data_IF_713962942006
#
_entry.id   IF_713962942006
#
_cell.length_a   1.000
_cell.length_b   1.000
_cell.length_c   1.000
_cell.angle_alpha   90.00
_cell.angle_beta   90.00
_cell.angle_gamma   90.00
#
_symmetry.space_group_name_H-M   'P 1'
#
loop_
_entity.id
_entity.type
_entity.pdbx_description
1 polymer ?
#
# COMPACT_ATOMS: atom_id res chain seq x y z
N UNK A 1 -7.65 15.13 26.74
CA UNK A 1 -6.71 14.33 25.61
C UNK A 1 -5.84 15.79 25.85
N UNK A 2 -4.70 16.09 25.13
CA UNK A 2 -3.60 16.93 25.33
C UNK A 2 -4.36 18.13 24.87
N UNK A 3 -3.98 18.96 25.19
CA UNK A 3 -5.08 20.36 24.07
C UNK A 3 -3.62 20.85 22.96
N UNK A 4 -3.38 20.03 21.84
CA UNK A 4 -2.92 20.24 20.85
C UNK A 4 -2.98 19.86 19.90
N UNK A 5 -3.22 20.39 18.80
CA UNK A 5 -3.52 20.53 17.07
C UNK A 5 -2.23 19.35 16.61
N UNK A 6 -2.74 18.34 15.68
CA UNK A 6 -2.41 17.23 15.06
C UNK A 6 -2.44 17.71 13.62
N UNK A 7 -1.59 17.92 12.72
CA UNK A 7 -1.80 18.56 11.90
C UNK A 7 -0.54 18.02 10.54
N UNK A 8 -0.16 16.58 11.09
CA UNK A 8 1.03 15.60 10.38
C UNK A 8 0.31 14.54 10.12
N UNK A 9 -0.71 13.75 9.81
CA UNK A 9 -1.81 12.65 9.82
C UNK A 9 -0.58 12.13 8.42
N UNK A 10 -0.22 12.85 7.22
CA UNK A 10 0.51 12.25 6.29
C UNK A 10 2.01 11.05 7.06
N UNK A 11 2.76 11.60 8.40
CA UNK A 11 3.70 11.10 9.50
C UNK A 11 3.13 9.65 9.71
N UNK A 12 2.30 10.16 10.34
CA UNK A 12 1.36 8.56 11.17
C UNK A 12 -0.43 9.35 11.64
N UNK A 13 -1.40 8.00 11.89
CA UNK A 13 -2.54 9.03 12.28
C UNK A 13 -2.38 8.08 14.11
N UNK A 14 -3.34 9.13 14.87
CA UNK A 14 -3.81 8.16 15.55
C UNK A 14 -4.57 6.98 15.49
N UNK A 15 -4.23 6.13 16.42
CA UNK A 15 -5.10 4.84 16.14
C UNK A 15 -7.07 5.26 16.76
N UNK A 16 -8.00 4.63 15.80
CA UNK A 16 -9.23 5.10 15.87
C UNK A 16 -9.88 4.58 17.08
N UNK A 17 -10.29 5.12 18.32
CA UNK A 17 -11.27 4.35 19.56
C UNK A 17 -11.64 2.66 19.13
N UNK A 18 -12.54 2.57 17.87
CA UNK A 18 -13.38 1.92 17.54
C UNK A 18 -12.31 0.68 16.69
N UNK A 19 -11.13 1.26 16.36
CA UNK A 19 -10.25 0.23 15.90
C UNK A 19 -9.71 -0.36 17.62
N UNK A 20 -9.18 0.24 18.26
CA UNK A 20 -8.78 -0.17 19.51
C UNK A 20 -9.50 -1.46 20.13
N UNK A 21 -10.78 -0.98 20.27
CA UNK A 21 -11.57 -1.32 21.08
C UNK A 21 -11.73 -2.95 19.97
N UNK A 22 -12.11 -2.78 18.93
CA UNK A 22 -11.79 -4.29 18.14
C UNK A 22 -10.69 -5.33 18.24
N UNK A 23 -9.41 -4.49 18.33
CA UNK A 23 -8.40 -5.07 19.00
C UNK A 23 -8.02 -5.97 20.17
N UNK A 24 -8.52 -5.22 21.02
CA UNK A 24 -8.41 -6.04 22.79
C UNK A 24 -9.01 -7.37 23.03
N UNK A 25 -9.47 -7.83 22.40
CA UNK A 25 -10.19 -9.07 22.51
C UNK A 25 -8.91 -9.92 22.03
N UNK A 26 -8.23 -9.91 21.21
CA UNK A 26 -7.50 -11.04 20.33
C UNK A 26 -5.97 -10.30 21.29
N UNK A 27 -5.60 -10.41 22.26
CA UNK A 27 -4.42 -9.91 23.51
C UNK A 27 -4.80 -10.95 24.58
N UNK A 28 -6.43 -11.12 25.07
CA UNK A 28 -6.96 -11.65 26.56
C UNK A 28 -7.72 -13.27 25.93
N UNK A 29 -8.13 -12.72 25.69
CA UNK A 29 -9.47 -13.65 24.91
C UNK A 29 -9.61 -14.87 23.96
N UNK A 30 -9.10 -14.08 22.63
CA UNK A 30 -9.57 -14.67 21.19
C UNK A 30 -7.57 -14.30 20.97
N UNK A 31 -6.59 -15.28 22.01
CA UNK A 31 -5.14 -14.75 21.89
C UNK A 31 -4.91 -16.46 20.65
N UNK A 32 -5.84 -17.06 20.15
CA UNK A 32 -5.44 -18.11 19.15
C UNK A 32 -4.83 -18.27 18.47
N UNK A 33 -3.15 -19.15 17.75
CA UNK A 33 -2.98 -19.05 16.70
C UNK A 33 -3.87 -19.56 15.39
N UNK A 34 -4.29 -18.78 14.83
CA UNK A 34 -4.88 -18.77 13.33
C UNK A 34 -4.45 -19.81 12.60
N UNK A 35 -3.12 -20.73 12.93
CA UNK A 35 -3.16 -21.95 11.69
C UNK A 35 -3.65 -23.19 12.40
N UNK A 36 -3.63 -22.77 14.35
CA UNK A 36 -4.41 -24.29 15.07
C UNK A 36 -5.55 -24.74 14.79
N UNK A 37 -5.88 -25.82 13.99
CA UNK A 37 -7.16 -26.85 13.92
C UNK A 37 -8.30 -26.47 15.03
N UNK A 38 -7.93 -25.97 16.17
CA UNK A 38 -8.83 -26.17 17.18
C UNK A 38 -9.69 -24.71 17.75
N UNK A 39 -10.53 -24.67 18.26
CA UNK A 39 -11.83 -23.79 18.65
C UNK A 39 -11.26 -22.42 18.47
N UNK A 40 -10.15 -22.38 19.39
CA UNK A 40 -8.90 -21.18 19.71
C UNK A 40 -8.75 -20.28 18.80
N UNK A 41 -8.21 -21.23 17.45
CA UNK A 41 -7.73 -21.21 16.36
C UNK A 41 -8.66 -20.84 15.28
N UNK A 42 -9.85 -21.30 15.10
CA UNK A 42 -10.59 -21.54 14.39
C UNK A 42 -10.94 -19.70 14.34
N UNK A 43 -11.66 -19.78 15.86
CA UNK A 43 -12.60 -18.09 15.98
C UNK A 43 -11.54 -17.28 15.72
N UNK A 44 -10.08 -16.74 15.60
CA UNK A 44 -9.47 -16.15 14.86
C UNK A 44 -9.27 -15.94 13.62
N UNK A 45 -8.68 -17.55 12.82
CA UNK A 45 -8.90 -17.55 11.22
C UNK A 45 -10.52 -16.87 10.97
N UNK A 46 -11.47 -17.10 11.32
CA UNK A 46 -12.79 -16.08 10.61
C UNK A 46 -12.47 -14.89 10.84
N UNK A 47 -12.01 -14.04 12.08
CA UNK A 47 -11.50 -13.28 12.45
C UNK A 47 -10.82 -12.13 11.30
N UNK A 48 -9.52 -13.04 11.10
CA UNK A 48 -8.82 -12.39 9.84
C UNK A 48 -9.22 -12.34 8.51
N UNK A 49 -10.73 -13.73 8.41
CA UNK A 49 -11.06 -13.91 7.09
C UNK A 49 -11.43 -12.49 6.63
N UNK A 50 -12.39 -11.98 8.12
CA UNK A 50 -13.29 -10.82 7.76
C UNK A 50 -12.46 -9.86 7.56
N UNK A 51 -11.47 -9.35 8.47
CA UNK A 51 -10.70 -8.55 8.12
C UNK A 51 -9.98 -8.01 6.60
N UNK A 52 -9.59 -9.46 6.06
CA UNK A 52 -8.95 -9.73 4.52
C UNK A 52 -10.69 -8.81 3.33
N UNK A 53 -11.75 -9.46 3.72
CA UNK A 53 -13.07 -8.81 2.90
C UNK A 53 -12.99 -7.65 3.03
N UNK A 54 -12.63 -6.57 4.42
CA UNK A 54 -12.75 -5.68 4.81
C UNK A 54 -11.56 -5.35 3.57
N UNK A 55 -10.21 -4.75 3.88
CA UNK A 55 -9.11 -4.70 3.31
C UNK A 55 -10.05 -4.70 1.04
N UNK A 56 -10.36 -5.77 0.91
CA UNK A 56 -10.52 -5.98 -0.33
C UNK A 56 -11.41 -5.23 -1.14
N UNK A 57 -12.49 -4.79 0.26
CA UNK A 57 -13.59 -4.14 -0.26
C UNK A 57 -13.45 -2.80 -0.46
N UNK A 58 -12.35 -1.89 0.72
CA UNK A 58 -11.69 -1.00 0.39
C UNK A 58 -10.62 -0.39 -0.89
N UNK A 59 -10.42 -1.90 -1.62
CA UNK A 59 -9.44 -1.57 -2.50
C UNK A 59 -10.23 -2.05 -3.59
N UNK A 60 -10.98 -2.21 -4.16
CA UNK A 60 -12.03 -3.12 -4.88
C UNK A 60 -11.45 -4.30 -5.67
N UNK A 61 -10.48 -5.10 -4.54
CA UNK A 61 -10.06 -6.38 -5.70
C UNK A 61 -11.24 -6.80 -6.02
N UNK A 62 -11.01 -7.92 -6.77
CA UNK A 62 -11.87 -9.16 -7.12
C UNK A 62 -12.28 -10.20 -6.12
N UNK A 63 -10.84 -10.57 -5.88
CA UNK A 63 -10.62 -11.72 -4.39
C UNK A 63 -9.72 -10.86 -3.46
N UNK A 64 -10.86 -11.74 -2.24
CA UNK A 64 -10.04 -11.65 -1.36
C UNK A 64 -8.71 -12.30 -1.16
N UNK A 65 -8.32 -13.21 -1.83
CA UNK A 65 -7.01 -13.87 -1.94
C UNK A 65 -6.26 -13.48 -2.26
N UNK A 66 -6.38 -11.40 -3.00
CA UNK A 66 -5.38 -11.14 -3.43
C UNK A 66 -4.68 -9.97 -2.51
N UNK A 67 -5.82 -10.51 -1.26
CA UNK A 67 -4.91 -9.38 0.02
C UNK A 67 -3.37 -10.49 0.45
N UNK A 68 -2.34 -9.62 0.98
CA UNK A 68 -1.63 -10.24 1.34
C UNK A 68 -0.96 -9.73 2.64
N UNK A 69 -1.35 -9.66 3.82
CA UNK A 69 -0.60 -8.99 5.26
C UNK A 69 0.18 -8.96 5.35
N UNK A 70 1.13 -7.71 5.28
CA UNK A 70 2.83 -7.29 6.08
C UNK A 70 2.91 -6.33 7.03
N UNK A 71 4.06 -6.12 7.64
CA UNK A 71 4.51 -5.62 8.71
C UNK A 71 4.22 -4.15 8.59
N UNK A 72 4.28 -3.83 7.40
CA UNK A 72 4.22 -1.99 6.81
C UNK A 72 4.26 -2.22 5.20
N UNK A 73 3.88 -0.54 4.83
CA UNK A 73 3.97 -0.28 3.45
C UNK A 73 5.49 -0.59 2.92
N UNK A 74 6.43 -0.60 3.77
CA UNK A 74 7.70 -0.60 3.21
C UNK A 74 8.41 -2.27 3.14
N UNK A 75 7.64 -3.38 3.77
CA UNK A 75 7.84 -4.87 4.13
C UNK A 75 6.89 -4.92 2.32
N UNK A 76 5.83 -4.20 2.65
CA UNK A 76 5.14 -4.33 0.75
C UNK A 76 5.74 -3.96 -0.65
N UNK A 77 6.22 -3.06 -0.33
CA UNK A 77 6.79 -2.37 -1.56
C UNK A 77 8.33 -3.27 -2.19
N UNK A 78 8.91 -3.30 -1.08
CA UNK A 78 10.44 -4.45 -0.85
C UNK A 78 9.62 -5.50 -1.09
N UNK A 79 8.91 -6.50 -0.95
CA UNK A 79 8.12 -7.84 -1.59
C UNK A 79 7.63 -7.46 -3.09
N UNK A 80 6.87 -6.45 -3.40
CA UNK A 80 6.75 -6.30 -4.35
C UNK A 80 7.25 -6.41 -5.85
N UNK A 81 8.85 -5.58 -5.33
CA UNK A 81 9.83 -5.14 -6.28
C UNK A 81 10.71 -6.62 -6.26
N UNK A 82 10.95 -7.00 -5.06
CA UNK A 82 11.95 -8.07 -5.20
C UNK A 82 11.30 -9.42 -5.53
N UNK A 83 10.34 -9.75 -5.60
CA UNK A 83 9.01 -10.74 -5.93
C UNK A 83 9.14 -10.49 -7.49
N UNK A 84 9.01 -9.21 -8.32
CA UNK A 84 9.35 -9.52 -9.52
C UNK A 84 10.50 -9.18 -10.48
N UNK A 85 11.33 -8.88 -9.74
CA UNK A 85 12.69 -9.27 -10.37
C UNK A 85 13.26 -10.90 -9.94
N UNK A 86 12.63 -11.42 -8.79
CA UNK A 86 13.18 -12.88 -8.83
C UNK A 86 12.31 -13.62 -9.54
N UNK A 87 11.08 -13.26 -9.77
CA UNK A 87 10.26 -13.93 -10.91
C UNK A 87 10.56 -13.92 -12.34
N UNK A 88 11.60 -12.95 -12.59
CA UNK A 88 12.25 -12.59 -13.73
C UNK A 88 13.23 -12.23 -14.42
N UNK A 89 14.63 -13.48 -14.00
CA UNK A 89 16.00 -13.04 -13.56
C UNK A 89 16.57 -12.36 -14.58
N UNK A 90 15.58 -13.00 -15.77
CA UNK A 90 16.60 -12.57 -17.07
C UNK A 90 16.36 -10.49 -17.23
N UNK A 91 15.15 -10.38 -16.53
CA UNK A 91 14.91 -8.58 -16.68
C UNK A 91 15.56 -8.13 -15.67
N UNK A 92 16.50 -6.98 -16.14
CA UNK A 92 17.45 -6.48 -15.16
C UNK A 92 17.41 -4.82 -15.07
N UNK A 93 15.82 -4.03 -15.74
CA UNK A 93 15.61 -3.05 -15.62
C UNK A 93 14.57 -3.03 -14.70
N UNK A 94 14.69 -1.78 -13.33
CA UNK A 94 13.55 -1.16 -12.70
C UNK A 94 12.84 0.32 -13.46
N UNK A 95 11.96 0.79 -13.61
CA UNK A 95 11.45 2.49 -13.67
C UNK A 95 10.89 2.42 -12.12
N UNK A 96 10.81 3.44 -11.97
CA UNK A 96 10.25 4.10 -10.77
C UNK A 96 10.91 5.77 -10.64
N UNK A 97 10.66 6.86 -10.20
CA UNK A 97 10.52 7.90 -9.84
C UNK A 97 11.39 8.49 -8.75
N UNK A 98 11.82 9.58 -9.31
CA UNK A 98 12.99 10.79 -7.98
C UNK A 98 11.91 10.68 -6.98
N UNK A 99 10.98 11.24 -6.84
CA UNK A 99 10.06 11.52 -5.75
C UNK A 99 9.25 10.22 -4.64
N UNK A 100 9.93 8.78 -5.14
CA UNK A 100 9.09 8.09 -4.04
C UNK A 100 9.32 8.10 -2.93
N UNK A 101 8.94 6.99 -1.82
CA UNK A 101 8.88 7.11 -0.47
C UNK A 101 10.36 6.38 -0.21
N UNK A 102 11.58 6.69 0.73
CA UNK A 102 12.47 6.31 0.77
C UNK A 102 12.47 4.57 0.99
N UNK A 103 11.20 3.90 1.49
CA UNK A 103 11.65 2.69 1.28
C UNK A 103 12.16 1.83 -0.18
N UNK A 104 11.15 2.86 -1.83
CA UNK A 104 11.75 2.35 -2.67
C UNK A 104 12.69 3.07 -2.81
N UNK A 105 13.09 3.89 -2.90
CA UNK A 105 14.64 4.61 -3.17
C UNK A 105 15.32 3.89 -2.65
N UNK A 106 15.67 3.62 -1.83
CA UNK A 106 16.86 3.33 -0.78
C UNK A 106 16.71 1.54 -1.42
N UNK A 107 15.74 0.59 -1.12
CA UNK A 107 15.80 -0.24 -2.23
C UNK A 107 16.37 -0.11 -3.61
N UNK A 108 16.33 0.73 -4.39
CA UNK A 108 16.66 0.55 -5.81
C UNK A 108 17.91 1.07 -5.90
N UNK A 109 18.51 1.97 -4.93
CA UNK A 109 20.49 2.08 -4.64
C UNK A 109 20.64 1.26 -4.33
N UNK A 110 20.26 0.11 -3.64
CA UNK A 110 20.94 -1.24 -3.23
C UNK A 110 21.11 -2.00 -4.94
N UNK A 111 19.80 -1.88 -5.23
CA UNK A 111 19.78 -2.87 -6.35
C UNK A 111 20.64 -2.50 -7.41
N UNK A 112 20.68 -1.13 -7.61
CA UNK A 112 21.99 -0.67 -8.61
C UNK A 112 23.84 -1.25 -8.29
N UNK A 113 23.44 -1.61 -6.94
CA UNK A 113 25.03 -1.96 -6.42
C UNK A 113 24.76 -4.08 -6.72
N UNK A 114 23.66 -4.42 -6.96
CA UNK A 114 23.90 -6.31 -7.70
C UNK A 114 23.20 -6.06 -8.94
N UNK A 115 23.31 -4.97 -9.41
CA UNK A 115 23.52 -4.68 -11.43
C UNK A 115 22.45 -4.58 -11.62
N UNK A 116 21.22 -4.51 -11.07
CA UNK A 116 20.27 -3.49 -11.84
C UNK A 116 19.91 -2.23 -12.55
N UNK A 117 19.47 -1.79 -13.65
CA UNK A 117 19.56 -0.34 -13.70
C UNK A 117 18.00 -0.08 -13.19
N UNK A 118 18.37 1.15 -12.71
CA UNK A 118 17.06 1.92 -12.45
C UNK A 118 16.99 3.31 -13.06
N UNK A 119 15.84 3.37 -13.89
CA UNK A 119 15.45 4.23 -14.28
C UNK A 119 14.65 5.43 -13.29
N UNK A 120 15.25 6.20 -13.22
CA UNK A 120 14.58 7.20 -12.22
C UNK A 120 13.47 8.19 -13.22
N UNK A 121 12.50 8.47 -13.15
CA UNK A 121 11.79 9.81 -14.27
C UNK A 121 11.56 10.83 -13.19
N UNK A 122 11.66 12.10 -13.93
CA UNK A 122 11.98 13.22 -13.07
C UNK A 122 10.47 13.31 -13.17
N UNK A 123 10.01 14.48 -12.02
CA UNK A 123 8.68 15.46 -12.27
C UNK A 123 9.49 16.85 -12.13
N UNK A 124 7.81 17.53 -13.21
CA UNK A 124 8.36 19.25 -13.38
C UNK A 124 8.08 19.95 -12.10
N UNK A 125 8.22 21.09 -11.92
CA UNK A 125 7.75 22.04 -11.23
C UNK A 125 6.71 22.11 -10.56
N UNK A 126 6.09 20.97 -11.01
CA UNK A 126 4.23 20.85 -10.54
C UNK A 126 4.11 19.59 -9.82
N UNK A 127 5.25 18.73 -10.09
CA UNK A 127 5.38 17.42 -9.29
C UNK A 127 4.66 16.54 -10.40
N UNK A 128 4.41 16.78 -12.15
CA UNK A 128 3.91 15.75 -12.98
C UNK A 128 5.37 14.75 -14.16
N UNK A 129 4.76 14.04 -14.05
CA UNK A 129 5.54 12.93 -15.02
C UNK A 129 5.58 13.60 -16.22
N UNK A 130 6.65 12.71 -17.16
CA UNK A 130 6.69 12.88 -18.35
C UNK A 130 5.98 11.25 -19.17
N UNK A 131 4.92 11.27 -19.32
CA UNK A 131 4.52 10.30 -19.84
C UNK A 131 5.29 9.29 -20.71
N UNK A 132 5.48 10.90 -22.16
CA UNK A 132 6.02 10.07 -23.25
C UNK A 132 7.83 9.70 -23.06
N UNK A 133 8.35 9.42 -22.23
CA UNK A 133 9.41 9.43 -21.52
C UNK A 133 9.08 8.29 -20.92
N UNK A 134 8.24 7.51 -19.80
CA UNK A 134 7.75 6.72 -19.50
C UNK A 134 7.47 5.89 -20.63
N UNK A 135 7.43 5.84 -21.49
CA UNK A 135 6.78 5.09 -22.60
C UNK A 135 8.04 4.39 -23.62
N UNK A 136 8.98 5.37 -23.45
CA UNK A 136 10.31 4.91 -23.97
C UNK A 136 10.97 4.04 -23.69
N UNK A 137 11.11 4.39 -21.74
CA UNK A 137 11.82 3.61 -21.52
C UNK A 137 11.03 2.10 -21.17
N UNK A 138 9.94 1.83 -21.51
CA UNK A 138 9.03 0.08 -21.65
C UNK A 138 9.88 -0.68 -22.17
N UNK A 139 10.50 -1.68 -22.23
CA UNK A 139 11.23 -2.88 -22.66
C UNK A 139 11.15 -4.18 -22.20
N UNK A 140 11.62 -5.05 -23.05
CA UNK A 140 11.68 -6.08 -22.50
C UNK A 140 12.70 -6.83 -21.12
N UNK A 141 13.25 -5.89 -21.17
CA UNK A 141 14.28 -5.69 -19.88
C UNK A 141 13.77 -5.27 -18.78
N UNK A 142 12.69 -4.80 -18.56
CA UNK A 142 11.92 -4.05 -17.86
C UNK A 142 10.92 -5.14 -16.88
N UNK A 143 11.57 -5.72 -15.56
CA UNK A 143 11.22 -6.32 -14.90
C UNK A 143 9.77 -5.77 -13.87
N UNK A 144 9.92 -4.43 -13.50
CA UNK A 144 8.75 -3.74 -12.79
C UNK A 144 8.85 -2.12 -12.91
N UNK A 145 7.35 -1.83 -13.20
CA UNK A 145 7.59 -0.18 -12.67
C UNK A 145 6.94 -0.28 -11.79
N UNK A 146 7.49 0.68 -10.80
CA UNK A 146 7.31 1.18 -9.25
C UNK A 146 6.80 2.38 -9.70
N UNK A 147 5.42 3.52 -9.07
CA UNK A 147 5.34 4.21 -9.00
C UNK A 147 4.59 4.51 -7.54
N UNK A 148 4.37 5.39 -6.77
CA UNK A 148 3.70 5.78 -5.83
C UNK A 148 2.05 6.37 -6.36
N UNK A 149 1.22 6.44 -5.58
CA UNK A 149 -0.07 7.30 -6.45
C UNK A 149 -0.40 8.60 -5.82
N UNK A 150 0.34 8.43 -4.66
CA UNK A 150 0.25 10.01 -4.04
C UNK A 150 1.49 10.11 -3.41
N UNK A 151 2.11 11.35 -3.94
CA UNK A 151 3.25 11.86 -2.79
C UNK A 151 2.85 12.42 -1.52
N UNK A 152 3.81 11.58 -0.80
CA UNK A 152 3.48 12.17 0.70
C UNK A 152 3.71 13.35 1.15
N UNK A 153 4.67 14.34 0.35
CA UNK A 153 4.82 15.32 0.95
C UNK A 153 3.88 16.74 0.26
N UNK A 154 3.69 16.55 -0.75
CA UNK A 154 3.09 17.92 -2.09
C UNK A 154 1.32 17.32 -1.94
N UNK A 155 1.16 15.85 -1.47
CA UNK A 155 -0.09 15.28 -1.99
C UNK A 155 -0.47 15.21 -3.76
N UNK A 156 -0.01 15.45 -4.54
CA UNK A 156 0.42 15.29 -5.62
C UNK A 156 0.25 13.87 -6.11
N UNK A 157 -0.85 13.84 -7.41
CA UNK A 157 -1.42 12.55 -7.77
C UNK A 157 -0.67 12.35 -9.07
N UNK A 158 -0.40 10.74 -8.91
CA UNK A 158 0.55 10.53 -10.16
C UNK A 158 -0.29 9.75 -11.27
N UNK A 159 -0.59 9.31 -12.56
CA UNK A 159 -1.75 8.82 -13.59
C UNK A 159 -1.20 7.34 -13.30
N UNK A 160 -0.94 6.96 -12.30
CA UNK A 160 -0.56 5.05 -12.45
C UNK A 160 -1.90 4.29 -12.73
N UNK A 161 -2.94 4.06 -13.35
CA UNK A 161 -4.05 3.59 -13.69
C UNK A 161 -3.35 3.50 -15.50
N UNK A 162 -3.16 4.86 -16.42
CA UNK A 162 -2.79 5.28 -17.16
C UNK A 162 -1.48 4.36 -17.17
N UNK A 163 -0.58 4.79 -16.62
CA UNK A 163 0.86 3.86 -16.80
C UNK A 163 0.73 2.34 -16.10
N UNK A 164 0.07 1.79 -15.19
CA UNK A 164 -0.30 0.46 -15.26
C UNK A 164 -0.96 0.11 -16.94
N UNK A 165 -1.63 0.58 -17.48
CA UNK A 165 -2.02 -0.13 -18.70
C UNK A 165 -0.77 0.30 -19.44
N UNK A 166 -0.18 1.12 -19.42
CA UNK A 166 0.79 1.01 -20.76
C UNK A 166 2.01 -0.24 -20.47
N UNK A 167 2.25 -0.19 -19.00
CA UNK A 167 3.54 -1.33 -18.54
C UNK A 167 2.52 -2.55 -19.28
N UNK A 168 1.60 -2.94 -18.73
CA UNK A 168 0.63 -4.21 -19.03
C UNK A 168 0.81 -4.11 -20.47
N UNK A 169 0.48 -3.08 -21.50
CA UNK A 169 0.41 -3.33 -22.94
C UNK A 169 1.92 -3.87 -23.51
N UNK A 170 2.98 -3.11 -22.55
CA UNK A 170 4.21 -3.48 -22.80
C UNK A 170 4.85 -4.92 -22.02
N UNK A 171 4.17 -5.89 -21.45
CA UNK A 171 4.23 -6.93 -20.76
C UNK A 171 5.06 -6.69 -19.42
N UNK A 172 5.43 -5.61 -19.10
CA UNK A 172 5.80 -5.49 -17.76
C UNK A 172 5.16 -5.44 -16.67
N UNK A 173 5.53 -5.75 -15.20
CA UNK A 173 4.81 -5.93 -13.92
C UNK A 173 4.50 -4.21 -13.81
N UNK A 174 3.30 -4.10 -13.13
CA UNK A 174 3.24 -2.86 -12.24
C UNK A 174 2.88 -2.90 -10.59
N UNK A 175 3.66 -2.20 -10.10
CA UNK A 175 3.36 -1.78 -8.76
C UNK A 175 3.19 -0.09 -8.52
N UNK A 176 2.22 0.04 -7.14
CA UNK A 176 2.03 1.41 -6.88
C UNK A 176 1.97 1.51 -5.35
N UNK A 177 3.09 2.60 -4.86
CA UNK A 177 2.93 2.53 -2.85
C UNK A 177 1.46 3.32 -3.40
N UNK A 178 0.94 3.14 -2.61
CA UNK A 178 -0.30 3.69 -2.64
C UNK A 178 -0.94 4.02 -0.87
N UNK A 179 -0.22 4.17 -0.22
CA UNK A 179 -0.12 4.23 1.56
C UNK A 179 -0.68 5.87 1.20
N UNK A 180 -0.11 6.85 0.49
CA UNK A 180 -1.39 8.05 1.16
C UNK A 180 -2.38 8.49 0.37
N UNK A 181 -2.93 6.78 -0.97
CA UNK A 181 -3.78 7.12 -1.60
C UNK A 181 -5.54 6.16 -1.12
N UNK A 182 -5.20 5.28 -0.32
CA UNK A 182 -5.96 3.95 -0.12
C UNK A 182 -6.85 4.94 1.00
N UNK A 183 -7.84 5.04 0.81
CA UNK A 183 -8.84 5.66 2.24
C UNK A 183 -9.08 7.26 2.32
N UNK A 184 -7.95 7.71 0.92
CA UNK A 184 -7.93 9.01 0.80
C UNK A 184 -9.13 9.41 -1.05
N UNK A 185 -8.92 8.16 -1.88
CA UNK A 185 -9.24 8.19 -2.94
C UNK A 185 -10.06 6.81 -3.05
N UNK A 186 -11.19 6.97 -4.03
CA UNK A 186 -12.17 5.82 -4.52
C UNK A 186 -10.76 4.79 -5.24
N UNK A 187 -10.79 3.48 -4.92
CA UNK A 187 -9.77 2.81 -5.40
C UNK A 187 -10.87 1.71 -6.18
N UNK A 188 -10.41 1.18 -7.37
CA UNK A 188 -10.98 0.01 -8.05
C UNK A 188 -10.21 -0.75 -8.30
N UNK A 189 -9.79 -1.58 -7.76
CA UNK A 189 -8.19 -2.52 -8.42
C UNK A 189 -9.04 -3.28 -9.46
N UNK A 190 -9.63 -4.18 -9.53
CA UNK A 190 -10.53 -4.95 -10.59
C UNK A 190 -10.68 -4.50 -12.13
N UNK A 191 -10.98 -3.26 -11.64
CA UNK A 191 -10.88 -1.86 -13.15
C UNK A 191 -9.53 -1.65 -13.80
N UNK A 192 -8.46 -1.94 -13.18
CA UNK A 192 -7.11 -1.54 -13.64
C UNK A 192 -6.30 -2.39 -13.95
N UNK A 193 -5.15 -2.28 -14.44
CA UNK A 193 -4.18 -3.12 -15.02
C UNK A 193 -2.65 -3.42 -13.64
N UNK A 194 -3.31 -2.71 -12.72
CA UNK A 194 -2.07 -2.53 -11.48
C UNK A 194 -1.89 -4.18 -11.48
N UNK A 195 -0.71 -4.82 -11.29
CA UNK A 195 -0.88 -5.91 -10.43
C UNK A 195 -0.10 -6.03 -8.94
N UNK A 196 0.84 -4.96 -8.24
CA UNK A 196 0.87 -4.54 -7.14
C UNK A 196 0.41 -3.76 -6.33
N UNK A 197 0.15 -3.68 -5.18
CA UNK A 197 -0.47 -2.17 -4.40
C UNK A 197 -0.07 -2.20 -3.35
N UNK A 198 0.56 -1.56 -2.52
CA UNK A 198 1.06 -1.17 -1.49
C UNK A 198 0.43 -0.29 -0.61
N UNK A 199 -0.20 -0.81 0.91
CA UNK A 199 -0.48 0.38 1.84
C UNK A 199 0.03 0.12 3.48
N UNK A 200 -0.32 0.71 3.97
CA UNK A 200 0.35 0.99 5.55
C UNK A 200 -0.77 1.34 6.54
N UNK A 201 -1.12 0.65 7.15
CA UNK A 201 -2.07 0.59 8.43
C UNK A 201 -2.49 1.79 9.13
N UNK A 202 -1.19 2.27 9.14
CA UNK A 202 -0.84 3.54 9.88
C UNK A 202 -1.42 4.79 9.73
N UNK A 203 -1.85 5.18 7.93
CA UNK A 203 -2.33 6.47 7.67
C UNK A 203 -3.66 6.21 7.24
N UNK A 204 -4.63 4.68 8.42
CA UNK A 204 -5.69 4.38 7.77
C UNK A 204 -6.48 4.53 9.22
N UNK A 205 -5.90 5.31 10.34
CA UNK A 205 -6.12 5.46 11.78
C UNK A 205 -6.11 3.80 12.24
N UNK A 206 -5.40 2.99 11.32
CA UNK A 206 -4.75 1.42 12.25
C UNK A 206 -3.94 1.75 13.03
N UNK A 207 -3.11 0.53 13.95
CA UNK A 207 -1.71 0.50 14.84
C UNK A 207 -0.70 0.76 13.67
N UNK A 208 0.12 0.47 14.42
CA UNK A 208 1.86 0.43 13.36
C UNK A 208 2.24 -0.94 13.35
N UNK A 209 3.44 -0.87 12.69
CA UNK A 209 3.36 -2.35 12.54
C UNK A 209 2.45 -3.35 11.81
N UNK A 210 1.68 -3.07 10.91
CA UNK A 210 0.78 -3.71 10.04
C UNK A 210 0.55 -2.95 8.58
N UNK A 211 0.67 -3.84 7.59
CA UNK A 211 0.70 -3.37 5.89
C UNK A 211 -0.41 -4.36 5.50
N UNK A 212 -0.60 -4.39 4.34
CA UNK A 212 -1.16 -5.30 2.93
C UNK A 212 -0.17 -4.89 1.76
N UNK A 213 0.07 -5.82 0.87
CA UNK A 213 -0.32 -5.98 -0.22
C UNK A 213 -0.97 -6.56 -0.56
N UNK A 214 -1.66 -5.66 -1.99
CA UNK A 214 -2.33 -6.46 -3.30
C UNK A 214 -1.46 -7.41 -3.95
N UNK A 215 -1.82 -8.66 -4.45
CA UNK A 215 -1.32 -8.81 -5.62
C UNK A 215 -2.31 -9.47 -6.51
N UNK A 216 -2.67 -9.42 -7.45
CA UNK A 216 -3.43 -9.32 -8.49
C UNK A 216 -3.21 -11.03 -8.78
N UNK A 217 -4.51 -11.58 -9.04
CA UNK A 217 -4.34 -13.20 -9.41
C UNK A 217 -3.95 -13.32 -10.64
N UNK A 218 -2.81 -14.46 -11.14
CA UNK A 218 -2.18 -14.89 -11.98
C UNK A 218 -0.91 -14.20 -11.93
N UNK A 219 -0.30 -13.10 -11.63
CA UNK A 219 1.18 -12.57 -11.22
C UNK A 219 1.91 -13.48 -11.05
N UNK A 220 2.86 -13.74 -11.26
CA UNK A 220 3.98 -14.42 -10.59
C UNK A 220 4.56 -14.07 -9.57
N UNK A 221 4.30 -14.57 -8.26
CA UNK A 221 5.15 -13.89 -7.01
C UNK A 221 6.34 -15.00 -6.56
N UNK A 222 6.73 -14.71 -5.61
CA UNK A 222 7.80 -14.98 -4.77
C UNK A 222 8.33 -14.05 -3.51
N UNK A 223 7.70 -14.97 -2.24
CA UNK A 223 7.89 -14.64 -1.31
C UNK A 223 9.13 -14.07 -0.69
N UNK A 224 9.48 -12.61 -0.12
CA UNK A 224 10.32 -12.11 0.68
C UNK A 224 10.40 -13.42 1.76
N UNK A 225 9.51 -13.00 3.06
CA UNK A 225 9.44 -14.46 4.20
C UNK A 225 9.13 -15.59 3.70
N UNK A 226 10.20 -16.20 3.85
CA UNK A 226 9.60 -18.05 3.35
C UNK A 226 9.81 -18.71 4.82
N UNK A 227 9.35 -19.41 5.01
CA UNK A 227 8.91 -20.55 6.56
C UNK A 227 7.37 -21.07 6.29
N UNK A 228 6.69 -20.96 7.46
CA UNK A 228 5.24 -21.67 7.18
C UNK A 228 3.84 -21.40 6.05
N UNK A 229 2.66 -22.02 6.55
CA UNK A 229 2.04 -21.79 4.86
C UNK A 229 1.02 -20.47 5.22
N UNK A 230 1.40 -19.49 6.10
CA UNK A 230 0.43 -18.68 6.37
C UNK A 230 0.89 -17.22 5.21
N UNK A 231 -0.49 -17.00 5.15
CA UNK A 231 -0.99 -15.91 3.70
C UNK A 231 -0.86 -16.96 2.43
N UNK A 232 -1.51 -18.00 2.77
CA UNK A 232 -1.38 -18.92 1.40
C UNK A 232 -0.11 -19.30 1.02
N UNK A 233 0.82 -19.16 1.52
CA UNK A 233 2.21 -19.52 1.36
C UNK A 233 3.47 -18.42 0.24
N UNK A 234 2.34 -17.03 1.15
CA UNK A 234 2.79 -16.11 0.18
C UNK A 234 3.45 -14.94 1.19
N UNK A 235 3.94 -15.19 2.34
CA UNK A 235 4.27 -14.21 3.61
C UNK A 235 4.40 -15.00 4.77
N UNK A 236 5.53 -15.74 5.15
CA UNK A 236 5.87 -16.48 6.32
C UNK A 236 5.67 -16.13 7.68
N UNK A 237 5.21 -16.69 8.72
CA UNK A 237 5.27 -16.25 10.33
C UNK A 237 3.98 -16.27 10.83
N UNK A 238 3.69 -16.17 12.09
CA UNK A 238 2.26 -16.59 12.74
C UNK A 238 1.67 -14.71 12.65
N UNK A 239 0.39 -14.92 11.84
CA UNK A 239 -0.28 -13.99 11.70
C UNK A 239 -0.25 -12.80 12.72
N UNK A 240 -0.17 -11.53 13.08
CA UNK A 240 -0.30 -10.43 14.00
C UNK A 240 -1.73 -10.11 13.97
N UNK A 241 -2.61 -11.12 14.21
CA UNK A 241 -4.09 -11.32 14.31
C UNK A 241 -4.88 -9.55 14.91
N UNK A 242 -4.43 -9.22 15.88
CA UNK A 242 -4.64 -8.06 16.91
C UNK A 242 -4.87 -7.29 15.36
N UNK A 243 -3.64 -6.90 14.93
CA UNK A 243 -3.35 -5.59 13.85
C UNK A 243 -4.00 -5.91 12.78
N UNK A 244 -4.01 -7.16 12.21
CA UNK A 244 -4.53 -7.29 11.06
C UNK A 244 -6.16 -7.12 11.08
N UNK A 245 -6.90 -7.40 12.32
CA UNK A 245 -8.37 -7.06 12.67
C UNK A 245 -8.40 -5.62 12.39
N UNK A 246 -7.27 -5.28 13.42
CA UNK A 246 -7.24 -3.17 13.49
C UNK A 246 -7.29 -2.69 12.21
N UNK A 247 -6.65 -3.19 11.18
CA UNK A 247 -6.54 -2.96 9.72
C UNK A 247 -7.70 -3.50 9.24
N UNK A 248 -8.39 -4.22 8.96
CA UNK A 248 -10.08 -4.55 9.02
C UNK A 248 -11.10 -3.40 9.06
N UNK A 249 -10.55 -3.10 10.31
CA UNK A 249 -11.78 -2.33 10.86
C UNK A 249 -11.59 -1.04 10.56
N UNK A 250 -9.99 -0.41 10.53
CA UNK A 250 -9.42 0.74 9.58
C UNK A 250 -10.38 0.80 8.31
N UNK A 251 -10.10 -0.08 7.65
CA UNK A 251 -10.81 -0.37 6.06
C UNK A 251 -12.11 0.26 6.00
N UNK A 252 -12.38 -0.52 6.56
CA UNK A 252 -13.97 -0.58 6.66
C UNK A 252 -14.99 0.88 7.19
N UNK A 253 -13.82 1.47 8.14
CA UNK A 253 -14.19 3.17 8.47
C UNK A 253 -13.86 4.13 7.58
N UNK A 254 -12.61 3.66 6.71
CA UNK A 254 -11.95 4.84 6.06
C UNK A 254 -12.61 4.88 4.61
N UNK A 255 -13.75 3.76 4.46
CA UNK A 255 -14.66 3.78 3.10
C UNK A 255 -15.58 4.72 3.54
N UNK A 256 -16.02 4.31 5.09
CA UNK A 256 -17.62 4.91 5.01
C UNK A 256 -17.37 6.58 5.19
N UNK A 257 -16.03 6.93 5.39
CA UNK A 257 -15.42 8.56 5.64
C UNK A 257 -15.05 9.17 4.35
N UNK A 258 -14.97 8.35 3.08
CA UNK A 258 -14.70 9.17 2.28
C UNK A 258 -15.46 10.66 1.68
N UNK A 259 -16.85 10.22 1.87
CA UNK A 259 -17.16 11.52 1.78
C UNK A 259 -17.15 12.76 2.25
N UNK A 260 -16.41 12.03 3.79
CA UNK A 260 -15.98 13.54 4.56
C UNK A 260 -15.13 13.72 4.26
N UNK A 261 -14.05 13.11 3.68
CA UNK A 261 -12.26 13.33 3.50
C UNK A 261 -12.84 14.45 2.51
N UNK A 262 -13.66 14.37 1.28
CA UNK A 262 -13.67 14.76 0.18
C UNK A 262 -14.39 16.36 0.81
N UNK A 263 -15.50 16.64 1.50
CA UNK A 263 -15.71 17.51 2.09
C UNK A 263 -15.20 18.48 3.03
N UNK A 264 -15.43 18.09 4.20
CA UNK A 264 -15.20 18.70 5.36
C UNK A 264 -13.54 18.63 5.77
N UNK A 265 -12.39 17.80 5.35
CA UNK A 265 -11.36 17.93 5.64
C UNK A 265 -10.97 18.64 4.33
N UNK A 266 -11.17 18.54 3.03
CA UNK A 266 -10.80 19.44 1.96
C UNK A 266 -11.14 21.45 2.21
N UNK A 267 -12.46 21.20 2.44
CA UNK A 267 -12.49 22.42 3.28
C UNK A 267 -11.69 23.07 4.37
N UNK A 268 -11.67 22.30 4.87
CA UNK A 268 -10.73 22.86 6.17
C UNK A 268 -9.11 23.40 5.89
N UNK A 269 -9.05 22.06 4.54
CA UNK A 269 -7.34 22.40 3.74
C UNK A 269 -7.62 23.89 3.69
N UNK A 270 -8.45 23.45 2.40
CA UNK A 270 -8.88 24.68 1.75
C UNK A 270 -8.66 26.47 2.41
N UNK A 271 -9.19 26.21 3.85
CA UNK A 271 -9.60 27.32 4.68
C UNK A 271 -8.05 27.82 5.19
N UNK A 272 -6.97 26.70 5.56
CA UNK A 272 -5.75 26.92 5.95
C UNK A 272 -4.88 27.39 4.84
N UNK A 273 -4.93 26.87 3.90
CA UNK A 273 -4.14 27.39 2.97
C UNK A 273 -4.36 28.82 2.42
N UNK A 274 -5.42 29.25 1.98
CA UNK A 274 -6.18 30.52 1.70
C UNK A 274 -5.62 31.04 2.91
N UNK A 275 -5.83 31.24 4.35
CA UNK A 275 -5.53 31.81 5.09
C UNK A 275 -3.82 31.84 5.21
N UNK A 276 -2.58 30.68 4.87
CA UNK A 276 -1.66 31.00 4.86
C UNK A 276 -0.91 31.54 3.55
N UNK A 277 -2.12 32.02 2.43
CA UNK A 277 -1.23 32.46 1.36
C UNK A 277 -1.57 33.87 1.74
N UNK A 278 -2.55 34.63 2.42
CA UNK A 278 -3.23 35.75 2.54
C UNK A 278 -2.31 36.33 3.51
N UNK A 279 -1.49 35.88 4.16
CA UNK A 279 -0.34 36.59 5.17
C UNK A 279 0.71 36.92 4.14
N UNK A 280 1.63 35.41 3.34
CA UNK A 280 2.85 35.63 2.85
C UNK A 280 2.70 36.06 1.40
N UNK A 281 1.40 36.33 0.85
CA UNK A 281 1.72 37.30 -0.18
C UNK A 281 0.95 38.63 -0.25
#
# INVERSE_FOLDING_TARGET
>A
MTGGIYLDNNATTMVAPEVVAEMLPFFTEQFGNPSSLHRFGDQVGRRLKQARQQVQTLLGAEHDSEIIFTSCGTESDSTAILSALRAQPERREIITTVVEHPAILTLCEHLEKDGYTVHYLKVDRRGRLDIHEYQRLLSDNVAIVSVMWANNESGTLFPVEEMALLAHSAGVMFHTDAVQAVGKLPIDLKQTSIDMLSLSGHKLHAPKGIGALYLRRGVRFRPLLRGGHQERGRRAGTENAASIIGLGKASEMALASMQYEKSAVKAMRDRLEQGILAQVT
#
